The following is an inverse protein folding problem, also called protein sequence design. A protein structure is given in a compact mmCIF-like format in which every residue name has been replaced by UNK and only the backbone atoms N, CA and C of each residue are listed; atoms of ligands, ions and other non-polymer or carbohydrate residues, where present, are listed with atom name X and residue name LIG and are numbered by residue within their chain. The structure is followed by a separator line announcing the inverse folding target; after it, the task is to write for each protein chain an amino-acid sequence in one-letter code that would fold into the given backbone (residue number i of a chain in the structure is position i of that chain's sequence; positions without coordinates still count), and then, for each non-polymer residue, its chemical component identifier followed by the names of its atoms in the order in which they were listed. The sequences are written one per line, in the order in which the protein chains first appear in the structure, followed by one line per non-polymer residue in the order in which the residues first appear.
data_IF_872138647507
#
_entry.id   IF_872138647507
#
_cell.length_a   1.000
_cell.length_b   1.000
_cell.length_c   1.000
_cell.angle_alpha   90.00
_cell.angle_beta   90.00
_cell.angle_gamma   90.00
#
_symmetry.space_group_name_H-M   'P 1'
#
loop_
_entity.id
_entity.type
_entity.pdbx_description
1 polymer ?
#
# COMPACT_ATOMS: atom_id res chain seq x y z
N UNK A 1 11.08 -38.77 -14.67
CA UNK A 1 9.88 -38.14 -14.92
C UNK A 1 9.69 -37.10 -14.31
N UNK A 2 10.12 -36.27 -13.97
CA UNK A 2 9.96 -34.64 -13.39
C UNK A 2 8.90 -33.88 -14.17
N UNK A 3 8.37 -33.02 -13.32
CA UNK A 3 7.82 -32.14 -14.04
C UNK A 3 6.82 -31.49 -14.86
N UNK A 4 5.78 -32.83 -15.54
CA UNK A 4 4.68 -32.78 -16.19
C UNK A 4 3.60 -31.86 -15.63
N UNK A 5 3.58 -32.26 -14.45
CA UNK A 5 2.20 -31.29 -13.81
C UNK A 5 2.35 -29.57 -13.93
N UNK A 6 3.58 -29.55 -13.48
CA UNK A 6 4.56 -28.03 -13.34
C UNK A 6 4.31 -27.76 -14.86
N UNK A 7 4.84 -28.08 -15.86
CA UNK A 7 4.96 -27.49 -17.15
C UNK A 7 3.37 -27.49 -17.63
N UNK A 8 2.54 -28.03 -17.16
CA UNK A 8 1.01 -28.81 -17.51
C UNK A 8 0.70 -26.69 -17.17
N UNK A 9 0.45 -27.04 -15.71
CA UNK A 9 0.13 -25.64 -15.19
C UNK A 9 0.51 -24.51 -15.82
N UNK A 10 2.36 -24.47 -16.12
CA UNK A 10 2.22 -22.82 -16.59
C UNK A 10 1.86 -22.69 -18.01
N UNK A 11 2.16 -23.87 -18.88
CA UNK A 11 1.25 -23.39 -20.53
C UNK A 11 0.00 -23.35 -20.29
N UNK A 12 -1.01 -24.02 -19.41
CA UNK A 12 -2.64 -23.58 -19.27
C UNK A 12 -2.74 -22.17 -18.44
N UNK A 13 -2.15 -21.74 -17.30
CA UNK A 13 -1.97 -19.99 -16.91
C UNK A 13 -2.14 -19.45 -18.02
N UNK A 14 -0.51 -19.49 -18.91
CA UNK A 14 -0.56 -18.60 -19.93
C UNK A 14 -1.82 -18.63 -20.90
N UNK A 15 -2.01 -19.62 -21.34
CA UNK A 15 -3.18 -19.90 -22.54
C UNK A 15 -4.69 -18.62 -21.50
N UNK A 16 -4.78 -18.89 -20.38
CA UNK A 16 -5.65 -18.78 -19.36
C UNK A 16 -6.24 -16.97 -18.94
N UNK A 17 -5.11 -15.74 -20.14
CA UNK A 17 -4.94 -14.72 -19.23
C UNK A 17 -6.07 -13.68 -19.66
N UNK A 18 -7.10 -14.73 -20.91
CA UNK A 18 -8.07 -13.80 -21.06
C UNK A 18 -9.19 -14.34 -20.59
N UNK A 19 -9.37 -15.44 -19.94
CA UNK A 19 -10.48 -15.96 -19.09
C UNK A 19 -10.08 -14.84 -17.32
N UNK A 20 -8.37 -15.20 -17.12
CA UNK A 20 -8.54 -14.17 -16.07
C UNK A 20 -9.04 -12.44 -16.32
N UNK A 21 -8.74 -12.11 -17.43
CA UNK A 21 -9.11 -10.76 -17.83
C UNK A 21 -10.82 -10.65 -17.58
N UNK A 22 -11.30 -11.47 -18.34
CA UNK A 22 -12.81 -11.72 -18.19
C UNK A 22 -13.33 -11.50 -16.70
N UNK A 23 -12.75 -12.77 -15.84
CA UNK A 23 -13.23 -13.12 -14.74
C UNK A 23 -13.33 -11.23 -13.82
N UNK A 24 -12.48 -10.72 -14.04
CA UNK A 24 -12.33 -9.68 -13.45
C UNK A 24 -13.49 -8.53 -14.05
N UNK A 25 -13.03 -8.44 -14.79
CA UNK A 25 -14.89 -7.68 -15.23
C UNK A 25 -15.87 -8.20 -15.33
N UNK A 26 -16.25 -9.11 -15.07
CA UNK A 26 -17.64 -9.94 -14.98
C UNK A 26 -17.60 -10.78 -13.84
N UNK A 27 -17.14 -10.11 -12.77
CA UNK A 27 -17.14 -10.63 -11.63
C UNK A 27 -18.36 -10.35 -11.13
N UNK A 28 -19.50 -11.62 -10.49
CA UNK A 28 -21.26 -10.95 -9.64
C UNK A 28 -21.15 -10.53 -9.01
N UNK A 29 -19.52 -10.87 -7.72
CA UNK A 29 -19.99 -10.14 -6.83
C UNK A 29 -19.12 -8.84 -6.27
N UNK A 30 -19.47 -7.78 -5.86
CA UNK A 30 -18.82 -6.84 -5.35
C UNK A 30 -17.49 -6.98 -4.83
N UNK A 31 -16.55 -7.20 -5.07
CA UNK A 31 -15.15 -6.84 -4.11
C UNK A 31 -15.16 -5.81 -3.29
N UNK A 32 -15.52 -4.84 -3.50
CA UNK A 32 -15.34 -3.61 -2.14
C UNK A 32 -16.47 -4.24 -0.86
N UNK A 33 -17.85 -4.84 -1.54
CA UNK A 33 -18.38 -5.17 -0.17
C UNK A 33 -18.37 -6.22 0.40
N UNK A 34 -17.96 -7.41 -0.42
CA UNK A 34 -17.62 -8.51 0.44
C UNK A 34 -16.13 -8.19 0.89
N UNK A 35 -15.32 -7.45 0.65
CA UNK A 35 -14.09 -7.10 1.35
C UNK A 35 -14.08 -6.83 2.85
N UNK A 36 -15.23 -5.60 2.94
CA UNK A 36 -15.43 -4.61 4.21
C UNK A 36 -16.13 -5.73 5.13
N UNK A 37 -17.75 -6.36 4.32
CA UNK A 37 -18.30 -7.44 5.58
C UNK A 37 -17.01 -8.11 6.02
N UNK A 38 -16.15 -8.72 5.00
CA UNK A 38 -15.07 -9.60 6.13
C UNK A 38 -14.20 -9.48 6.87
N UNK A 39 -13.45 -7.66 7.36
CA UNK A 39 -13.36 -7.66 8.36
C UNK A 39 -12.55 -7.89 9.69
N UNK A 40 -13.73 -8.35 10.27
CA UNK A 40 -13.67 -9.45 11.43
C UNK A 40 -12.89 -9.94 10.90
N UNK A 41 -13.29 -11.14 9.64
CA UNK A 41 -12.82 -12.26 9.69
C UNK A 41 -10.97 -12.04 9.42
N UNK A 42 -10.40 -11.45 8.58
CA UNK A 42 -9.52 -10.95 8.00
C UNK A 42 -8.88 -10.59 9.54
N UNK A 43 -9.01 -9.80 10.65
CA UNK A 43 -8.52 -9.38 12.23
C UNK A 43 -8.33 -10.96 12.77
N UNK A 44 -9.73 -11.46 12.47
CA UNK A 44 -9.21 -12.62 13.38
C UNK A 44 -8.19 -13.62 13.20
N UNK A 45 -8.22 -13.80 11.60
CA UNK A 45 -7.21 -14.48 11.09
C UNK A 45 -5.16 -14.15 10.95
N UNK A 46 -5.36 -12.48 11.20
CA UNK A 46 -4.29 -11.86 11.58
C UNK A 46 -3.47 -12.12 12.80
N UNK A 47 -4.72 -11.91 14.16
CA UNK A 47 -4.47 -12.26 15.32
C UNK A 47 -3.95 -13.81 15.48
N UNK A 48 -4.75 -14.76 15.23
CA UNK A 48 -3.98 -16.15 14.94
C UNK A 48 -3.12 -15.96 14.30
N UNK A 49 -2.63 -15.53 13.45
CA UNK A 49 -0.84 -15.62 12.69
C UNK A 49 -0.16 -15.29 13.50
N UNK A 50 -0.46 -14.23 14.37
CA UNK A 50 0.55 -13.02 14.85
C UNK A 50 0.78 -14.28 16.20
N UNK A 51 -0.21 -14.47 17.22
CA UNK A 51 0.13 -15.78 17.95
C UNK A 51 0.99 -16.77 18.04
N UNK A 52 0.30 -17.31 16.54
CA UNK A 52 1.58 -18.36 16.03
C UNK A 52 2.83 -18.02 15.52
N UNK A 53 3.21 -16.73 15.19
CA UNK A 53 4.30 -16.56 14.94
C UNK A 53 4.83 -16.44 13.60
N UNK A 54 3.62 -16.87 12.70
CA UNK A 54 3.89 -17.71 11.61
C UNK A 54 4.31 -16.20 10.00
N UNK A 55 4.69 -15.49 10.62
CA UNK A 55 5.55 -14.20 9.85
C UNK A 55 6.77 -14.34 9.84
N UNK A 56 7.48 -14.09 11.52
CA UNK A 56 9.00 -14.33 11.97
C UNK A 56 9.49 -15.79 11.48
N UNK A 57 8.55 -17.06 11.23
CA UNK A 57 9.07 -18.08 11.46
C UNK A 57 9.18 -18.42 9.51
N UNK A 58 8.45 -17.25 8.72
CA UNK A 58 8.60 -17.20 7.39
C UNK A 58 9.50 -17.28 6.92
N UNK A 59 9.63 -15.33 7.73
CA UNK A 59 11.25 -15.03 7.02
C UNK A 59 12.29 -15.38 7.55
N UNK A 60 12.22 -16.08 8.86
CA UNK A 60 13.57 -17.13 8.91
C UNK A 60 14.01 -18.32 8.30
N UNK A 61 12.73 -18.40 7.52
CA UNK A 61 13.15 -19.69 6.66
C UNK A 61 13.44 -19.10 5.26
N UNK A 62 12.68 -18.32 5.19
CA UNK A 62 13.13 -17.62 3.07
C UNK A 62 14.53 -17.10 3.12
N UNK A 63 14.85 -16.26 4.62
CA UNK A 63 15.99 -15.69 4.45
C UNK A 63 16.59 -14.38 3.95
N UNK A 64 17.24 -13.71 3.98
CA UNK A 64 17.71 -12.55 2.48
C UNK A 64 17.67 -12.60 1.97
N UNK A 65 18.38 -14.46 0.96
CA UNK A 65 18.22 -14.16 -0.34
C UNK A 65 16.86 -14.36 -1.23
N UNK A 66 15.67 -15.39 -0.21
CA UNK A 66 14.68 -15.23 -0.60
C UNK A 66 14.37 -14.19 -0.89
N UNK A 67 14.14 -13.20 -0.45
CA UNK A 67 13.54 -11.76 -0.47
C UNK A 67 14.27 -11.45 -1.65
N UNK A 68 15.73 -11.03 -1.62
CA UNK A 68 16.14 -10.68 -2.85
C UNK A 68 15.86 -11.13 -4.32
N UNK A 69 15.74 -12.88 -4.28
CA UNK A 69 15.36 -13.21 -5.77
C UNK A 69 13.81 -13.32 -6.12
N UNK A 70 12.98 -12.83 -5.37
CA UNK A 70 11.55 -12.88 -5.86
C UNK A 70 11.32 -11.30 -5.86
N UNK A 71 12.17 -10.47 -4.98
CA UNK A 71 11.72 -8.75 -5.53
C UNK A 71 12.67 -8.58 -6.77
N UNK A 72 13.80 -9.09 -6.63
CA UNK A 72 14.72 -8.53 -8.22
C UNK A 72 13.62 -8.88 -9.16
N UNK A 73 12.89 -10.45 -9.15
CA UNK A 73 12.79 -11.14 -10.33
C UNK A 73 11.30 -10.15 -10.79
N UNK A 74 10.76 -9.23 -9.67
CA UNK A 74 9.26 -9.20 -9.65
C UNK A 74 9.35 -6.93 -9.85
N UNK A 75 9.46 -6.81 -8.94
CA UNK A 75 9.53 -5.77 -8.27
C UNK A 75 10.20 -4.55 -8.98
N UNK A 76 11.35 -4.33 -9.86
CA UNK A 76 11.47 -3.46 -10.84
C UNK A 76 10.53 -2.95 -11.89
N UNK A 77 10.41 -4.04 -12.78
CA UNK A 77 9.09 -3.85 -14.19
C UNK A 77 7.94 -3.07 -13.50
N UNK A 78 7.28 -3.93 -11.69
CA UNK A 78 5.72 -3.81 -11.51
C UNK A 78 6.30 -2.34 -10.83
N UNK A 79 7.65 -1.63 -10.37
CA UNK A 79 8.00 -0.01 -9.92
C UNK A 79 7.26 0.86 -11.13
N UNK A 80 8.15 0.40 -12.12
CA UNK A 80 7.74 1.16 -13.18
C UNK A 80 7.01 1.81 -14.02
N UNK A 81 6.16 0.71 -13.98
CA UNK A 81 4.89 0.60 -14.51
C UNK A 81 3.62 1.02 -13.62
N UNK A 82 3.78 0.60 -12.22
CA UNK A 82 2.85 1.02 -11.19
C UNK A 82 3.21 2.34 -11.03
N UNK A 83 4.69 3.28 -11.03
CA UNK A 83 4.24 4.57 -11.36
C UNK A 83 3.89 5.33 -12.03
N UNK A 84 3.92 5.04 -13.47
CA UNK A 84 3.75 5.72 -14.52
C UNK A 84 2.10 5.41 -14.76
N UNK A 85 1.20 4.44 -14.27
CA UNK A 85 0.05 4.78 -14.25
C UNK A 85 -0.53 5.61 -13.01
N UNK A 86 0.07 5.61 -12.35
CA UNK A 86 0.02 6.63 -10.67
C UNK A 86 -0.11 7.87 -10.18
N UNK A 87 0.17 8.40 -11.38
CA UNK A 87 0.35 10.15 -11.38
C UNK A 87 -0.62 10.94 -11.17
N UNK A 88 -1.74 10.64 -11.77
CA UNK A 88 -3.18 11.40 -11.21
C UNK A 88 -3.06 10.73 -9.67
N UNK A 89 -3.09 9.80 -9.15
CA UNK A 89 -3.66 9.38 -7.57
C UNK A 89 -2.39 10.12 -6.43
N UNK A 90 -1.33 10.19 -7.29
CA UNK A 90 -0.42 10.73 -6.60
C UNK A 90 -0.90 12.54 -6.58
N UNK A 91 -1.03 12.97 -7.41
CA UNK A 91 -1.36 14.41 -7.58
C UNK A 91 -2.71 14.78 -6.63
N UNK A 92 -3.95 13.80 -6.71
CA UNK A 92 -4.98 14.23 -5.58
C UNK A 92 -4.31 13.51 -4.32
N UNK A 93 -3.70 12.81 -4.15
CA UNK A 93 -3.02 12.39 -2.76
C UNK A 93 -2.64 13.47 -2.05
N UNK A 94 -1.47 13.99 -2.64
CA UNK A 94 -0.76 15.15 -2.28
C UNK A 94 -1.04 16.74 -2.44
N UNK A 95 -2.17 16.77 -3.41
CA UNK A 95 -2.93 18.25 -3.05
C UNK A 95 -2.94 18.61 -2.20
N UNK A 96 -3.56 18.25 -1.12
CA UNK A 96 -4.29 18.91 0.42
C UNK A 96 -2.82 19.07 1.35
N UNK A 97 -1.57 18.09 1.13
CA UNK A 97 -0.64 18.69 1.85
C UNK A 97 -0.07 20.10 1.32
N UNK A 98 0.06 19.61 -0.44
CA UNK A 98 0.60 20.99 -1.11
C UNK A 98 0.10 22.44 -0.95
N UNK A 99 -1.41 22.58 -0.62
CA UNK A 99 -2.71 23.60 -0.49
C UNK A 99 -1.88 23.90 1.01
N UNK A 100 -1.42 22.99 2.19
CA UNK A 100 -1.42 23.42 3.23
C UNK A 100 0.32 23.93 3.75
N UNK A 101 0.82 23.39 2.77
CA UNK A 101 2.71 24.35 3.27
C UNK A 101 2.86 25.67 2.95
N UNK A 102 1.86 26.60 2.21
CA UNK A 102 1.95 27.62 1.84
C UNK A 102 1.13 28.50 2.66
N UNK A 103 0.23 27.86 3.61
CA UNK A 103 -0.45 28.89 4.89
C UNK A 103 0.33 28.62 6.09
N UNK A 104 1.85 28.10 6.20
CA UNK A 104 2.01 27.87 7.55
C UNK A 104 3.09 28.58 7.44
N UNK A 105 2.77 29.66 9.04
CA UNK A 105 3.58 30.15 9.72
C UNK A 105 4.82 29.92 10.07
N UNK A 106 5.97 30.19 9.64
CA UNK A 106 7.31 29.84 10.25
C UNK A 106 8.39 29.97 11.21
N UNK A 107 7.80 31.85 11.63
CA UNK A 107 8.21 32.42 12.39
C UNK A 107 9.47 32.74 12.09
N UNK A 108 10.08 33.87 12.90
CA UNK A 108 11.35 34.47 12.12
C UNK A 108 12.67 32.90 12.12
N UNK A 109 13.62 34.06 11.12
CA UNK A 109 14.69 33.18 10.78
C UNK A 109 15.71 33.85 11.70
N UNK A 110 16.90 32.82 12.35
CA UNK A 110 17.65 33.03 12.52
C UNK A 110 19.15 32.91 11.97
N UNK A 111 20.18 33.31 12.75
CA UNK A 111 21.86 33.18 12.52
C UNK A 111 21.81 32.04 11.84
N UNK A 112 22.12 31.61 10.70
CA UNK A 112 23.37 29.78 10.46
C UNK A 112 23.54 29.05 11.96
N UNK A 113 22.98 27.60 11.87
CA UNK A 113 23.64 26.64 12.97
C UNK A 113 22.63 27.04 14.30
N UNK A 114 22.01 28.29 14.22
CA UNK A 114 20.96 28.57 15.68
C UNK A 114 19.81 27.80 15.63
N UNK A 115 20.00 27.04 17.06
CA UNK A 115 18.86 26.10 17.45
C UNK A 115 17.53 26.34 17.49
N UNK A 116 16.84 27.93 17.69
CA UNK A 116 15.86 27.92 17.45
C UNK A 116 15.56 28.06 15.54
N UNK A 117 16.05 27.87 14.96
CA UNK A 117 15.65 27.88 13.33
C UNK A 117 15.20 26.28 13.22
N UNK A 118 15.21 25.36 14.43
CA UNK A 118 14.45 24.55 14.09
C UNK A 118 12.77 24.08 14.15
N UNK A 119 11.97 24.85 15.25
CA UNK A 119 11.14 25.48 15.48
C UNK A 119 10.56 25.45 14.29
N UNK A 120 10.92 26.23 12.81
CA UNK A 120 10.54 26.22 11.75
C UNK A 120 10.00 24.44 10.96
N UNK A 121 11.08 23.86 11.03
CA UNK A 121 10.79 22.61 10.65
C UNK A 121 10.00 21.89 11.76
N UNK A 122 9.88 21.88 13.00
CA UNK A 122 8.49 21.55 13.97
C UNK A 122 7.01 22.13 13.51
N UNK A 123 7.08 23.19 13.03
CA UNK A 123 6.14 23.92 12.82
C UNK A 123 5.43 23.29 11.18
N UNK A 124 6.35 23.03 10.41
CA UNK A 124 5.54 22.25 8.98
C UNK A 124 5.47 20.54 9.38
N UNK A 125 6.33 20.17 10.15
CA UNK A 125 5.99 18.55 10.67
C UNK A 125 4.59 18.44 11.09
N UNK A 126 4.37 20.10 12.15
CA UNK A 126 3.07 19.49 12.92
C UNK A 126 2.04 20.02 11.65
N UNK A 127 1.87 20.94 11.01
CA UNK A 127 1.03 21.22 10.26
C UNK A 127 0.85 19.94 9.14
N UNK A 128 1.51 19.12 8.77
CA UNK A 128 1.60 17.87 7.87
C UNK A 128 0.72 16.77 8.47
N UNK A 129 1.34 16.81 9.76
CA UNK A 129 0.55 15.60 10.92
C UNK A 129 -0.74 15.91 11.06
N UNK A 130 -1.02 17.10 11.31
CA UNK A 130 -2.51 17.33 11.43
C UNK A 130 -3.45 17.20 10.23
N UNK A 131 -2.71 17.58 9.00
CA UNK A 131 -3.51 17.46 7.85
C UNK A 131 -3.31 16.01 7.55
N UNK A 132 -2.72 14.95 7.74
CA UNK A 132 -2.61 13.41 7.71
C UNK A 132 -4.09 13.13 8.67
N UNK A 133 -4.07 13.23 9.60
CA UNK A 133 -4.97 13.12 11.17
C UNK A 133 -6.61 13.52 10.07
N UNK A 134 -6.58 14.78 10.29
CA UNK A 134 -7.59 15.36 9.19
C UNK A 134 -8.27 14.49 8.48
N UNK A 135 -7.07 13.83 7.34
CA UNK A 135 -7.83 13.20 5.97
C UNK A 135 -8.23 11.65 6.42
N UNK A 136 -7.49 11.18 8.05
CA UNK A 136 -7.93 10.25 8.36
C UNK A 136 -9.20 10.00 9.08
N UNK A 137 -9.64 11.00 9.21
CA UNK A 137 -10.84 11.62 10.23
C UNK A 137 -12.35 11.67 9.83
N UNK A 138 -13.62 10.63 10.17
CA UNK A 138 -14.80 11.10 10.22
C UNK A 138 -15.66 10.83 9.36
N UNK A 139 -15.65 9.40 8.28
CA UNK A 139 -16.46 8.99 8.22
C UNK A 139 -17.53 7.73 8.69
N UNK A 140 -18.63 7.59 8.56
CA UNK A 140 -19.18 6.39 9.14
C UNK A 140 -18.92 5.67 8.07
N UNK A 141 -17.72 4.71 8.52
CA UNK A 141 -17.41 3.58 7.30
C UNK A 141 -18.38 2.49 7.02
N UNK A 142 -19.31 2.68 6.16
CA UNK A 142 -20.20 1.51 5.61
C UNK A 142 -19.90 1.44 4.86
N UNK A 143 -19.91 0.09 4.40
CA UNK A 143 -19.87 -0.95 3.34
C UNK A 143 -20.04 -0.35 2.20
N UNK A 144 -19.53 -0.66 0.93
CA UNK A 144 -20.21 0.09 -0.39
C UNK A 144 -21.39 -0.91 -0.72
N UNK A 145 -22.78 -0.17 -1.32
CA UNK A 145 -23.63 -1.26 -1.74
C UNK A 145 -22.97 -2.31 -3.09
N UNK A 146 -22.01 -1.85 -3.68
CA UNK A 146 -21.73 -1.90 -4.82
C UNK A 146 -19.92 -2.22 -5.05
#
# INVERSE_FOLDING_TARGET
MGNRHTIKWTVRTAEATEDYVKGIKETPKSWAKCTCEAADNYKTGVDAAHVKASMRKAVQKLGQQGFLQKTLAKGPQRFAEGVTGAGDAYEKGYEPFHKTIPTILLGPRFPRGDPRNLERCKAVCTAMGQKKVELAGTGKVTCPEK
#
